data_IF_773290491401
#
_entry.id   IF_773290491401
#
_cell.length_a   1.000
_cell.length_b   1.000
_cell.length_c   1.000
_cell.angle_alpha   90.00
_cell.angle_beta   90.00
_cell.angle_gamma   90.00
#
_symmetry.space_group_name_H-M   'P 1'
#
loop_
_entity.id
_entity.type
_entity.pdbx_description
1 polymer ?
#
# COMPACT_ATOMS: atom_id res chain seq x y z
N UNK A 1 16.79 10.64 -4.45
CA UNK A 1 16.39 11.34 -5.62
C UNK A 1 15.22 10.41 -6.15
N UNK A 2 15.33 10.10 -7.25
CA UNK A 2 14.38 9.15 -7.79
C UNK A 2 13.19 8.50 -7.44
N UNK A 3 13.09 7.78 -6.12
CA UNK A 3 12.24 7.62 -5.25
C UNK A 3 11.31 8.80 -4.38
N UNK A 4 11.96 10.04 -4.05
CA UNK A 4 11.38 10.91 -3.33
C UNK A 4 10.25 12.25 -4.78
N UNK A 5 10.62 11.52 -5.76
CA UNK A 5 10.05 12.26 -6.98
C UNK A 5 8.82 11.28 -8.19
N UNK A 6 9.00 10.51 -7.32
CA UNK A 6 7.71 9.06 -7.85
C UNK A 6 8.35 8.75 -9.04
N UNK A 7 9.73 8.72 -9.86
CA UNK A 7 10.02 8.41 -11.13
C UNK A 7 10.33 6.46 -10.64
N UNK A 8 10.91 6.34 -9.39
CA UNK A 8 11.31 5.07 -8.93
C UNK A 8 9.83 5.08 -8.12
N UNK A 9 9.23 3.75 -7.96
CA UNK A 9 7.95 3.29 -7.42
C UNK A 9 8.08 3.02 -6.23
N UNK A 10 8.64 1.60 -6.38
CA UNK A 10 9.74 0.90 -5.22
C UNK A 10 11.01 0.75 -5.14
N UNK A 11 11.73 0.58 -4.04
CA UNK A 11 13.08 0.60 -3.54
C UNK A 11 13.33 -1.29 -3.14
N UNK A 12 14.78 -1.88 -3.55
CA UNK A 12 14.71 -3.04 -2.56
C UNK A 12 16.24 -3.08 -2.63
N UNK A 13 16.93 -3.84 -1.85
CA UNK A 13 18.33 -4.09 -1.12
C UNK A 13 19.47 -4.70 -1.79
N UNK A 14 19.03 -5.13 -3.22
CA UNK A 14 18.77 -6.39 -4.15
C UNK A 14 18.36 -6.82 -5.09
N UNK A 15 19.03 -7.12 -5.88
CA UNK A 15 18.34 -7.88 -7.55
C UNK A 15 17.25 -8.93 -7.19
N UNK A 16 17.30 -9.53 -6.47
CA UNK A 16 16.83 -10.98 -6.02
C UNK A 16 16.04 -10.25 -5.55
N UNK A 17 15.25 -9.07 -4.47
CA UNK A 17 14.45 -8.57 -3.97
C UNK A 17 13.54 -7.95 -5.19
N UNK A 18 14.37 -7.53 -5.71
CA UNK A 18 13.82 -6.61 -6.90
C UNK A 18 13.08 -7.75 -7.81
N UNK A 19 13.38 -8.67 -8.09
CA UNK A 19 12.57 -9.77 -9.00
C UNK A 19 11.74 -10.60 -8.34
N UNK A 20 11.63 -10.67 -7.05
CA UNK A 20 10.72 -10.87 -6.41
C UNK A 20 9.52 -9.82 -6.28
N UNK A 21 9.71 -8.71 -6.15
CA UNK A 21 8.55 -7.29 -5.98
C UNK A 21 8.02 -7.45 -7.45
N UNK A 22 8.93 -7.20 -8.35
CA UNK A 22 8.19 -7.47 -10.17
C UNK A 22 7.32 -8.41 -10.13
N UNK A 23 7.74 -9.79 -9.60
CA UNK A 23 6.92 -11.12 -9.56
C UNK A 23 5.67 -10.56 -8.88
N UNK A 24 5.69 -9.66 -7.52
CA UNK A 24 4.56 -9.66 -6.47
C UNK A 24 3.58 -8.53 -7.45
N UNK A 25 4.41 -7.72 -8.27
CA UNK A 25 3.44 -6.46 -8.77
C UNK A 25 2.53 -7.31 -10.07
N UNK A 26 3.32 -8.21 -10.65
CA UNK A 26 2.67 -8.71 -12.03
C UNK A 26 1.46 -10.01 -11.36
N UNK A 27 1.40 -10.20 -10.21
CA UNK A 27 0.29 -11.31 -9.23
C UNK A 27 -0.98 -10.31 -9.39
N UNK A 28 -1.12 -9.29 -9.14
CA UNK A 28 -1.97 -8.34 -9.95
C UNK A 28 -2.60 -7.56 -10.89
N UNK A 29 -2.30 -8.12 -12.31
CA UNK A 29 -2.00 -7.82 -13.42
C UNK A 29 -2.78 -8.75 -14.44
N UNK A 30 -3.62 -8.58 -15.20
CA UNK A 30 -3.91 -10.01 -16.16
C UNK A 30 -2.78 -10.21 -17.21
N UNK A 31 -2.86 -11.43 -17.45
CA UNK A 31 -1.64 -11.84 -18.65
C UNK A 31 -1.70 -11.35 -20.28
N UNK A 32 -2.44 -10.67 -20.62
CA UNK A 32 -2.72 -10.09 -21.59
C UNK A 32 -4.06 -9.06 -21.26
N UNK A 33 -3.71 -7.60 -22.29
CA UNK A 33 -4.60 -6.89 -22.53
C UNK A 33 -6.32 -7.71 -22.54
N UNK A 34 -6.28 -8.53 -23.09
CA UNK A 34 -7.57 -8.93 -23.41
C UNK A 34 -7.92 -10.15 -22.14
N UNK A 35 -7.20 -10.45 -21.55
CA UNK A 35 -7.72 -11.25 -20.17
C UNK A 35 -8.12 -10.57 -19.13
N UNK A 36 -9.16 -11.21 -18.35
CA UNK A 36 -9.63 -10.56 -17.25
C UNK A 36 -8.66 -10.35 -16.37
N UNK A 37 -8.72 -9.88 -15.07
CA UNK A 37 -7.51 -9.43 -13.80
C UNK A 37 -7.73 -11.09 -13.15
N UNK A 38 -6.54 -11.51 -12.86
CA UNK A 38 -6.68 -12.80 -11.91
C UNK A 38 -7.22 -12.40 -10.36
N UNK A 39 -8.55 -13.00 -10.08
CA UNK A 39 -9.09 -13.48 -8.78
C UNK A 39 -8.13 -14.29 -8.81
N UNK A 40 -8.34 -14.37 -7.21
CA UNK A 40 -7.14 -15.55 -6.25
C UNK A 40 -8.27 -15.78 -5.21
N UNK A 41 -7.92 -17.01 -5.15
CA UNK A 41 -8.71 -17.37 -3.90
C UNK A 41 -8.15 -16.76 -2.19
N UNK A 42 -9.10 -16.16 -1.80
CA UNK A 42 -9.03 -15.25 -0.81
C UNK A 42 -8.79 -16.21 0.09
N UNK A 43 -7.35 -16.15 1.28
CA UNK A 43 -7.64 -16.74 2.46
C UNK A 43 -8.60 -15.86 3.51
N UNK A 44 -8.54 -14.46 3.20
CA UNK A 44 -9.44 -13.56 4.21
C UNK A 44 -10.92 -13.91 3.54
N UNK A 45 -11.60 -14.06 4.39
CA UNK A 45 -12.83 -13.96 4.35
C UNK A 45 -13.79 -12.65 3.88
N UNK A 46 -14.80 -13.10 2.79
CA UNK A 46 -15.25 -11.52 2.57
C UNK A 46 -16.49 -11.37 3.64
N UNK A 47 -16.88 -12.53 4.33
CA UNK A 47 -18.23 -11.62 5.21
C UNK A 47 -17.70 -11.23 7.09
N UNK A 48 -16.11 -10.78 6.60
CA UNK A 48 -15.58 -10.60 8.22
C UNK A 48 -16.01 -9.13 7.89
N UNK A 49 -16.25 -8.66 9.10
CA UNK A 49 -15.76 -7.10 9.63
C UNK A 49 -15.03 -7.03 9.48
N UNK A 50 -14.53 -5.39 9.03
CA UNK A 50 -13.43 -4.23 9.40
C UNK A 50 -13.09 -4.33 10.68
N UNK A 51 -12.24 -4.64 11.34
CA UNK A 51 -12.23 -3.71 12.73
C UNK A 51 -11.74 -2.47 12.98
N UNK A 52 -10.50 -2.00 12.31
CA UNK A 52 -10.00 -0.43 11.60
C UNK A 52 -11.18 0.05 11.56
N UNK A 53 -11.97 0.82 12.26
CA UNK A 53 -13.06 1.93 12.10
C UNK A 53 -11.97 3.23 12.02
N UNK A 54 -12.11 4.49 10.86
CA UNK A 54 -11.83 5.32 11.05
C UNK A 54 -12.25 6.51 11.83
N UNK A 55 -11.33 7.41 12.29
CA UNK A 55 -12.41 8.30 13.23
C UNK A 55 -12.16 9.83 12.72
N UNK A 56 -12.56 10.75 13.52
CA UNK A 56 -12.12 12.51 13.14
C UNK A 56 -11.00 12.67 13.17
N UNK A 57 -9.91 12.01 13.91
CA UNK A 57 -8.30 12.59 14.62
C UNK A 57 -7.94 11.90 12.90
N UNK A 58 -6.62 12.62 13.13
CA UNK A 58 -5.91 12.54 12.21
C UNK A 58 -5.55 10.94 12.71
N UNK A 59 -4.98 10.04 11.81
CA UNK A 59 -4.84 8.65 11.31
C UNK A 59 -4.05 8.29 10.26
N UNK A 60 -3.19 6.78 10.29
CA UNK A 60 -2.54 6.38 9.17
C UNK A 60 -3.27 5.56 8.18
N UNK A 61 -3.53 6.00 7.04
CA UNK A 61 -4.50 5.72 6.22
C UNK A 61 -4.48 4.25 5.60
N UNK A 62 -2.87 4.11 5.89
CA UNK A 62 -2.70 2.22 6.06
C UNK A 62 -3.32 1.30 6.90
N UNK A 63 -3.86 2.00 7.83
CA UNK A 63 -4.48 1.10 8.73
C UNK A 63 -5.62 0.83 8.20
N UNK A 64 -6.49 1.82 7.77
CA UNK A 64 -7.79 1.25 7.19
C UNK A 64 -7.77 0.81 6.38
N UNK A 65 -6.35 0.53 5.49
CA UNK A 65 -6.80 -0.02 4.10
C UNK A 65 -5.80 -1.92 4.60
N UNK A 66 -4.62 -1.81 5.28
CA UNK A 66 -4.05 -3.02 5.34
C UNK A 66 -4.99 -3.79 7.03
N UNK A 67 -4.77 -2.72 7.71
CA UNK A 67 -5.09 -3.11 9.39
C UNK A 67 -3.84 -2.69 9.98
N UNK A 68 -3.83 -3.31 11.20
CA UNK A 68 -2.77 -2.67 12.14
C UNK A 68 -2.53 -3.91 13.64
N UNK A 69 -1.69 -3.76 14.15
CA UNK A 69 -1.32 -4.31 15.20
C UNK A 69 -2.29 -3.60 16.27
N UNK A 70 -3.37 -4.58 16.86
CA UNK A 70 -4.27 -4.09 17.95
C UNK A 70 -3.08 -2.75 19.38
N UNK A 71 -3.63 -1.98 20.05
CA UNK A 71 -2.65 -1.73 20.84
C UNK A 71 -3.27 -2.18 22.16
N UNK A 72 -5.40 -2.86 22.39
CA UNK A 72 -5.66 -3.47 23.17
C UNK A 72 -6.70 -4.44 22.93
N UNK A 73 -6.39 -6.28 22.91
CA UNK A 73 -5.34 -6.06 23.90
C UNK A 73 -4.02 -6.32 22.96
N UNK A 74 -2.94 -5.86 23.23
CA UNK A 74 -1.18 -5.91 22.83
C UNK A 74 -1.34 -7.17 22.00
N UNK A 75 -1.30 -6.85 20.32
CA UNK A 75 -0.32 -7.82 19.48
C UNK A 75 -1.86 -8.79 18.68
N UNK A 76 -2.63 -8.51 19.14
CA UNK A 76 -3.70 -9.11 18.43
C UNK A 76 -3.52 -7.95 16.65
N UNK A 77 -4.39 -9.07 15.92
CA UNK A 77 -4.48 -8.13 14.65
C UNK A 77 -5.39 -7.49 14.18
N UNK A 78 -5.62 -5.92 14.10
CA UNK A 78 -6.90 -5.30 14.06
C UNK A 78 -7.17 -5.48 12.44
N UNK A 79 -8.11 -6.05 11.68
CA UNK A 79 -8.22 -5.49 10.37
C UNK A 79 -8.54 -4.30 9.45
N UNK A 80 -8.47 -4.55 8.73
CA UNK A 80 -8.14 -3.39 7.37
C UNK A 80 -9.40 -3.66 6.74
N UNK A 81 -9.45 -3.00 5.46
CA UNK A 81 -10.19 -3.13 4.60
C UNK A 81 -9.98 -4.36 3.25
N UNK A 82 -9.25 -4.18 2.91
CA UNK A 82 -8.32 -4.84 2.16
C UNK A 82 -8.07 -6.35 2.46
N UNK A 83 -7.81 -7.33 2.21
CA UNK A 83 -7.22 -8.70 2.01
C UNK A 83 -6.12 -8.64 2.92
N UNK A 84 -5.67 -9.31 4.37
CA UNK A 84 -4.65 -9.46 5.31
C UNK A 84 -3.16 -9.57 4.29
N UNK A 85 -2.75 -8.80 4.18
CA UNK A 85 -1.07 -8.70 3.55
C UNK A 85 -0.99 -8.44 2.13
N UNK A 86 -2.51 -8.26 1.63
CA UNK A 86 -2.19 -7.68 0.27
C UNK A 86 -2.02 -6.64 -0.34
N UNK A 87 -2.22 -5.12 0.77
CA UNK A 87 -1.80 -4.23 0.52
C UNK A 87 -0.18 -3.68 -0.31
N UNK A 88 -0.31 -3.39 -1.48
CA UNK A 88 1.47 -3.08 -1.54
C UNK A 88 1.36 -1.29 -2.10
N UNK A 89 2.09 -0.93 -0.93
CA UNK A 89 2.02 0.60 -1.80
C UNK A 89 3.26 0.71 -2.48
N UNK A 90 3.22 1.48 -3.49
CA UNK A 90 3.86 2.41 -4.57
C UNK A 90 4.25 3.90 -3.92
N UNK A 91 5.25 4.10 -4.78
CA UNK A 91 5.73 5.80 -5.06
C UNK A 91 5.79 6.67 -3.02
N UNK A 92 5.78 5.45 -2.05
CA UNK A 92 5.53 5.99 -1.20
C UNK A 92 6.23 7.23 -0.23
N UNK A 93 7.41 7.40 -0.61
CA UNK A 93 8.03 8.83 0.00
C UNK A 93 7.79 10.24 -1.26
N UNK A 94 6.77 10.30 -2.10
CA UNK A 94 6.38 11.29 -3.08
C UNK A 94 5.05 11.69 -2.30
N UNK A 95 4.95 12.68 -2.60
CA UNK A 95 3.42 13.43 -2.53
C UNK A 95 2.57 12.74 -1.46
N UNK A 96 3.04 12.71 -0.45
CA UNK A 96 2.89 11.01 1.00
C UNK A 96 1.11 11.96 1.19
N UNK A 97 0.43 13.25 0.90
CA UNK A 97 -0.74 13.49 1.42
C UNK A 97 -1.71 12.86 0.46
N UNK A 98 -1.35 12.00 -0.49
CA UNK A 98 -1.99 10.40 -0.84
C UNK A 98 -0.90 9.55 -1.06
N UNK A 99 -1.73 8.05 -0.19
CA UNK A 99 -1.16 6.61 -0.28
C UNK A 99 -1.69 5.64 -1.10
N UNK A 100 -0.93 5.49 -2.00
CA UNK A 100 -1.12 4.68 -3.79
C UNK A 100 -0.79 3.17 -3.47
N UNK A 101 -1.44 2.59 -4.13
CA UNK A 101 -0.69 0.73 -4.08
C UNK A 101 -1.88 -0.53 -4.80
N UNK A 102 -1.67 -1.24 -4.77
CA UNK A 102 -2.51 -2.45 -5.14
C UNK A 102 -2.98 -3.23 -3.94
N UNK A 103 -3.93 -3.40 -3.76
CA UNK A 103 -4.38 -4.29 -2.66
C UNK A 103 -4.90 -5.95 -3.51
N UNK A 104 -5.43 -6.79 -2.83
CA UNK A 104 -7.11 -7.58 -3.26
C UNK A 104 -8.34 -7.39 -2.03
N UNK A 105 -9.17 -7.25 -2.82
CA UNK A 105 -10.74 -7.92 -2.00
C UNK A 105 -11.40 -8.59 -2.41
N UNK A 106 -11.44 -10.02 -1.11
CA UNK A 106 -12.23 -11.05 -1.95
C UNK A 106 -11.21 -11.72 -3.18
N UNK A 107 -9.78 -11.51 -3.16
CA UNK A 107 -8.88 -12.05 -4.13
C UNK A 107 -9.08 -11.65 -5.59
N UNK A 108 -9.88 -10.52 -5.81
CA UNK A 108 -10.07 -9.37 -6.89
C UNK A 108 -8.80 -8.21 -6.42
N UNK A 109 -7.83 -8.22 -7.44
CA UNK A 109 -6.77 -7.32 -7.26
C UNK A 109 -7.74 -5.86 -7.83
N UNK A 110 -7.16 -4.66 -7.20
CA UNK A 110 -7.52 -3.47 -7.12
C UNK A 110 -6.66 -2.63 -6.75
N UNK A 111 -6.55 -1.16 -8.00
CA UNK A 111 -5.63 0.15 -7.82
C UNK A 111 -6.29 0.59 -6.72
N UNK A 112 -5.37 1.22 -5.63
CA UNK A 112 -5.58 1.98 -4.41
C UNK A 112 -5.07 3.24 -4.14
N UNK A 113 -6.18 3.98 -3.73
CA UNK A 113 -5.93 5.69 -3.38
C UNK A 113 -6.43 6.27 -2.36
N UNK A 114 -5.68 6.47 -1.15
CA UNK A 114 -6.08 6.86 -0.42
C UNK A 114 -5.52 8.09 0.18
N UNK A 115 -6.24 9.11 1.22
CA UNK A 115 -5.79 10.58 1.65
C UNK A 115 -5.06 10.49 3.34
N UNK A 116 -4.00 10.67 3.07
CA UNK A 116 -3.52 11.07 3.97
C UNK A 116 -4.28 12.66 5.03
N UNK A 117 -4.32 11.92 6.34
CA UNK A 117 -5.19 12.72 6.85
C UNK A 117 -4.06 13.79 8.45
N UNK A 118 -2.89 13.06 8.27
CA UNK A 118 -1.99 13.51 9.31
C UNK A 118 -1.28 14.82 8.74
N UNK A 119 -0.99 15.83 8.90
CA UNK A 119 -0.06 16.54 8.49
C UNK A 119 1.29 16.00 7.85
N UNK A 120 1.95 16.00 6.87
CA UNK A 120 2.73 15.79 6.39
C UNK A 120 4.38 16.70 6.08
N UNK A 121 5.13 15.60 6.77
CA UNK A 121 6.19 17.13 6.33
C UNK A 121 7.35 16.67 5.00
N UNK A 122 7.37 17.56 4.05
CA UNK A 122 8.12 17.26 2.68
C UNK A 122 10.17 17.61 2.98
N UNK A 123 10.77 17.44 3.36
CA UNK A 123 11.90 17.47 3.02
C UNK A 123 12.76 17.95 1.51
N UNK A 124 12.60 18.86 1.12
CA UNK A 124 13.12 19.58 -0.16
C UNK A 124 14.89 19.37 0.00
N UNK A 125 15.58 18.94 -0.68
CA UNK A 125 16.77 18.59 -0.52
C UNK A 125 17.61 19.86 -1.18
N UNK A 126 18.58 20.47 -0.87
CA UNK A 126 19.16 21.95 -1.35
C UNK A 126 19.59 21.52 -2.78
N UNK A 127 19.79 22.38 -3.31
CA UNK A 127 20.39 22.09 -5.00
C UNK A 127 21.77 22.60 -4.32
N UNK A 128 23.06 21.85 -4.87
CA UNK A 128 24.11 21.43 -4.80
C UNK A 128 24.85 22.91 -5.99
N UNK A 129 24.42 23.39 -6.50
CA UNK A 129 24.42 24.26 -7.95
C UNK A 129 23.93 25.49 -7.63
N UNK A 130 23.37 25.63 -6.02
CA UNK A 130 23.17 27.40 -5.89
C UNK A 130 23.58 27.49 -4.32
N UNK A 131 24.61 28.39 -4.54
CA UNK A 131 25.23 28.86 -3.31
C UNK A 131 25.09 29.97 -2.29
#
# INVERSE_FOLDING_TARGET
IMHNNGVTHCTVCDDFEGVFALLQWLSYMPMCKSSPVPILDAKDPIDRLVDFVPTKAPYDPRWMLAGRPSQTPKGTWQSGFFDQGSFMEIMQPWAQSVVVGRARLGGIPTGVVAVETRSVELSIPADPANL
#
